data_IF_205324089206
#
_entry.id   IF_205324089206
#
_cell.length_a   1.000
_cell.length_b   1.000
_cell.length_c   1.000
_cell.angle_alpha   90.00
_cell.angle_beta   90.00
_cell.angle_gamma   90.00
#
_symmetry.space_group_name_H-M   'P 1'
#
loop_
_entity.id
_entity.type
_entity.pdbx_description
1 polymer ?
#
# COMPACT_ATOMS: atom_id res chain seq x y z
N UNK A 1 9.39 -14.06 22.75
CA UNK A 1 9.81 -13.00 22.21
C UNK A 1 9.61 -12.64 21.17
N UNK A 2 8.50 -11.54 21.60
CA UNK A 2 8.00 -10.71 20.31
C UNK A 2 9.03 -9.41 20.30
N UNK A 3 9.98 -9.61 19.28
CA UNK A 3 10.71 -8.04 19.62
C UNK A 3 9.84 -7.02 18.62
N UNK A 4 9.96 -6.24 19.59
CA UNK A 4 8.88 -5.28 18.72
C UNK A 4 10.00 -4.23 17.30
N UNK A 5 9.75 -4.81 16.12
CA UNK A 5 9.84 -4.49 15.32
C UNK A 5 9.57 -2.35 15.24
N UNK A 6 10.67 -1.65 15.52
CA UNK A 6 10.81 -0.32 15.73
C UNK A 6 10.39 -0.04 14.51
N UNK A 7 8.72 0.49 14.43
CA UNK A 7 8.16 1.00 12.73
C UNK A 7 9.21 1.87 12.73
N UNK A 8 9.54 2.37 11.53
CA UNK A 8 10.01 3.36 11.09
C UNK A 8 8.95 4.59 10.94
N UNK A 9 9.38 5.74 11.26
CA UNK A 9 8.20 6.58 11.55
C UNK A 9 7.67 7.09 10.64
N UNK A 10 6.70 6.80 10.89
CA UNK A 10 5.18 6.79 9.69
C UNK A 10 4.51 8.40 9.55
N UNK A 11 5.07 9.14 8.38
CA UNK A 11 4.51 10.41 8.83
C UNK A 11 2.85 10.40 8.89
N UNK A 12 2.24 11.62 9.77
CA UNK A 12 0.64 11.56 10.12
C UNK A 12 0.09 11.13 8.44
N UNK A 13 1.12 12.21 7.57
CA UNK A 13 0.05 12.40 5.96
C UNK A 13 -0.03 10.70 5.72
N UNK A 14 1.43 10.14 5.73
CA UNK A 14 0.95 8.43 5.39
C UNK A 14 -0.07 7.91 5.82
N UNK A 15 -0.07 7.75 7.32
CA UNK A 15 -1.18 7.08 7.89
C UNK A 15 -2.93 7.57 7.30
N UNK A 16 -2.94 8.93 7.54
CA UNK A 16 -3.94 9.51 6.61
C UNK A 16 -4.26 8.87 5.65
N UNK A 17 -3.29 9.36 4.23
CA UNK A 17 -3.21 8.52 3.12
C UNK A 17 -4.16 7.24 2.87
N UNK A 18 -3.35 6.30 3.97
CA UNK A 18 -4.16 4.86 3.62
C UNK A 18 -5.21 4.80 4.19
N UNK A 19 -5.74 5.78 5.20
CA UNK A 19 -6.97 5.75 5.91
C UNK A 19 -8.02 5.97 4.97
N UNK A 20 -7.55 7.05 3.92
CA UNK A 20 -7.73 8.02 2.97
C UNK A 20 -8.34 7.12 1.54
N UNK A 21 -7.36 6.21 1.19
CA UNK A 21 -7.54 5.13 -0.12
C UNK A 21 -8.64 4.36 0.26
N UNK A 22 -8.84 4.07 1.17
CA UNK A 22 -10.07 3.40 1.77
C UNK A 22 -11.56 3.31 1.53
N UNK A 23 -10.96 4.92 1.91
CA UNK A 23 -12.64 6.02 1.85
C UNK A 23 -12.71 6.33 0.32
N UNK A 24 -12.58 6.05 -0.72
CA UNK A 24 -12.49 6.13 -1.76
C UNK A 24 -13.78 6.03 -2.69
N UNK A 25 -14.55 6.68 -3.32
CA UNK A 25 -15.85 6.29 -3.74
C UNK A 25 -16.00 5.41 -4.25
N UNK A 26 -14.88 5.48 -5.66
CA UNK A 26 -14.73 4.30 -6.42
C UNK A 26 -13.77 3.87 -6.38
N UNK A 27 -14.01 2.24 -7.21
CA UNK A 27 -12.99 0.82 -7.11
C UNK A 27 -11.41 1.07 -7.53
N UNK A 28 -10.26 1.81 -6.80
CA UNK A 28 -9.12 1.71 -7.61
C UNK A 28 -8.89 0.87 -8.61
N UNK A 29 -8.46 0.99 -9.72
CA UNK A 29 -7.78 -0.08 -10.59
C UNK A 29 -7.02 -0.43 -10.17
N UNK A 30 -6.58 -2.36 -10.29
CA UNK A 30 -5.79 -3.30 -10.06
C UNK A 30 -4.64 -2.55 -9.99
N UNK A 31 -3.76 -2.16 -11.22
CA UNK A 31 -2.43 -1.38 -11.04
C UNK A 31 -2.09 -0.50 -9.68
N UNK A 32 -2.88 0.48 -9.62
CA UNK A 32 -2.84 1.69 -8.47
C UNK A 32 -2.91 0.75 -7.14
N UNK A 33 -3.96 -0.18 -6.73
CA UNK A 33 -4.13 -1.25 -6.03
C UNK A 33 -2.54 -1.91 -5.44
N UNK A 34 -1.83 -2.57 -6.70
CA UNK A 34 -0.39 -2.78 -6.60
C UNK A 34 0.94 -2.03 -6.42
N UNK A 35 0.37 -0.62 -6.78
CA UNK A 35 1.24 0.55 -6.57
C UNK A 35 1.10 1.15 -4.98
N UNK A 36 0.24 1.29 -5.09
CA UNK A 36 0.47 1.67 -3.17
C UNK A 36 0.54 0.46 -2.08
N UNK A 37 0.09 -0.53 -2.54
CA UNK A 37 0.74 -1.77 -1.83
C UNK A 37 2.10 -1.80 -1.90
N UNK A 38 3.09 -1.92 -2.79
CA UNK A 38 4.62 -1.95 -2.92
C UNK A 38 4.89 -0.71 -2.56
N UNK A 39 4.00 0.28 -2.06
CA UNK A 39 5.01 2.02 -1.33
C UNK A 39 4.62 1.62 0.01
N UNK A 40 3.36 1.25 0.18
CA UNK A 40 2.91 0.64 1.59
C UNK A 40 4.08 -0.12 2.01
N UNK A 41 4.42 -1.16 1.78
CA UNK A 41 5.44 -2.09 2.03
C UNK A 41 6.58 -1.68 2.38
N UNK A 42 7.39 -1.52 1.65
CA UNK A 42 8.46 -0.43 1.35
C UNK A 42 8.54 0.66 2.86
N UNK A 43 7.57 1.55 2.91
CA UNK A 43 7.94 2.56 3.59
C UNK A 43 7.11 2.22 5.01
N UNK A 44 6.94 1.08 5.69
CA UNK A 44 6.34 0.09 6.41
C UNK A 44 7.80 0.02 6.91
N UNK A 45 8.52 -0.47 6.14
CA UNK A 45 10.11 -0.88 6.06
C UNK A 45 10.06 -2.41 6.41
N UNK A 46 8.93 -3.01 5.68
CA UNK A 46 9.00 -4.49 5.48
C UNK A 46 10.14 -5.05 4.54
N UNK A 47 10.48 -6.33 4.50
CA UNK A 47 11.97 -6.31 4.04
C UNK A 47 11.05 -7.73 2.62
N UNK A 48 11.35 -7.28 1.29
CA UNK A 48 10.74 -8.65 0.53
C UNK A 48 11.34 -10.09 0.20
N UNK A 49 12.60 -9.89 1.32
CA UNK A 49 13.08 -11.64 1.31
C UNK A 49 12.45 -12.58 2.04
N UNK A 50 11.36 -11.30 3.21
CA UNK A 50 10.26 -12.13 3.94
C UNK A 50 9.06 -12.48 2.95
N UNK A 51 8.87 -11.88 2.48
CA UNK A 51 7.60 -12.14 1.62
C UNK A 51 7.95 -13.57 0.76
N UNK A 52 6.60 -14.59 1.16
CA UNK A 52 6.66 -15.60 0.26
C UNK A 52 6.46 -15.93 -1.03
N UNK A 53 7.33 -15.98 -1.70
CA UNK A 53 7.45 -15.89 -3.55
C UNK A 53 6.01 -16.80 -3.82
N UNK A 54 5.54 -16.19 -4.44
CA UNK A 54 4.13 -16.57 -5.13
C UNK A 54 4.22 -17.82 -5.85
N UNK A 55 3.30 -18.63 -5.68
CA UNK A 55 3.58 -19.77 -6.96
C UNK A 55 2.78 -19.61 -7.99
N UNK A 56 3.30 -20.45 -9.00
CA UNK A 56 3.35 -20.55 -9.85
C UNK A 56 1.90 -20.18 -11.11
N UNK A 57 0.51 -20.58 -10.16
CA UNK A 57 -0.56 -20.32 -10.76
C UNK A 57 -1.47 -19.34 -9.74
N UNK A 58 -0.91 -18.42 -8.54
CA UNK A 58 -0.62 -16.79 -8.31
C UNK A 58 -0.48 -15.67 -9.03
N UNK A 59 -1.39 -15.57 -10.07
CA UNK A 59 -1.11 -14.20 -10.33
C UNK A 59 -0.86 -12.83 -9.55
N UNK A 60 -1.93 -12.62 -9.06
CA UNK A 60 -2.02 -11.76 -7.83
C UNK A 60 -1.02 -11.30 -6.96
N UNK A 61 -0.81 -12.96 -6.46
CA UNK A 61 0.35 -12.56 -5.65
C UNK A 61 2.11 -12.41 -6.31
N UNK A 62 1.68 -12.64 -7.48
CA UNK A 62 3.10 -12.47 -8.66
C UNK A 62 2.90 -10.86 -9.00
N UNK A 63 1.49 -10.15 -8.89
CA UNK A 63 1.88 -9.35 -9.45
C UNK A 63 2.27 -7.70 -8.09
N UNK A 64 1.67 -8.31 -6.82
CA UNK A 64 1.99 -7.63 -5.99
C UNK A 64 3.25 -7.92 -5.45
N UNK A 65 4.10 -8.66 -5.47
CA UNK A 65 5.77 -9.07 -5.39
C UNK A 65 6.26 -8.44 -5.99
N UNK A 66 5.54 -8.45 -7.56
CA UNK A 66 6.81 -7.67 -8.23
C UNK A 66 6.90 -5.78 -8.54
N UNK A 67 5.62 -5.34 -7.81
CA UNK A 67 5.25 -4.39 -7.93
C UNK A 67 6.35 -3.96 -6.56
N UNK A 68 6.11 -4.51 -5.44
CA UNK A 68 6.83 -4.86 -4.24
C UNK A 68 8.21 -4.67 -4.86
N UNK A 69 9.25 -5.71 -4.94
CA UNK A 69 10.37 -6.11 -6.13
C UNK A 69 10.72 -4.89 -6.60
N UNK A 70 9.73 -4.62 -7.30
CA UNK A 70 9.97 -2.80 -8.10
C UNK A 70 10.74 -1.69 -7.66
N UNK A 71 9.85 -1.07 -6.73
CA UNK A 71 10.35 -0.57 -6.16
C UNK A 71 11.56 -0.81 -5.04
N UNK A 72 11.29 -1.83 -4.34
CA UNK A 72 12.99 -1.97 -3.88
C UNK A 72 14.23 -1.98 -4.82
N UNK A 73 13.86 -2.42 -5.96
CA UNK A 73 15.04 -2.22 -7.11
C UNK A 73 15.48 -1.02 -7.61
N UNK A 74 14.25 -0.09 -7.53
CA UNK A 74 14.57 1.13 -7.66
C UNK A 74 15.14 1.97 -6.41
N UNK A 75 15.34 1.20 -5.17
CA UNK A 75 16.50 1.76 -4.23
C UNK A 75 15.16 2.85 -3.25
N UNK A 76 14.49 2.69 -3.38
CA UNK A 76 13.12 3.41 -3.20
C UNK A 76 13.40 3.99 -1.01
N UNK A 77 13.99 4.53 -0.31
CA UNK A 77 13.82 4.16 1.17
C UNK A 77 12.52 4.26 1.78
N UNK A 78 12.26 3.87 2.66
CA UNK A 78 10.83 4.03 3.31
C UNK A 78 10.28 5.35 3.50
N UNK A 79 11.05 7.10 3.50
CA UNK A 79 10.69 8.08 3.59
C UNK A 79 10.49 8.44 1.73
N UNK A 80 10.91 8.39 1.23
CA UNK A 80 10.67 7.96 -0.26
C UNK A 80 9.31 7.48 -0.67
N UNK A 81 9.10 6.37 -0.07
CA UNK A 81 8.02 5.20 -0.35
C UNK A 81 6.55 6.00 0.27
N UNK A 82 6.75 6.60 1.41
CA UNK A 82 5.41 7.68 2.46
C UNK A 82 5.52 8.63 1.42
N UNK A 83 6.17 9.86 0.95
CA UNK A 83 6.08 10.67 -0.16
C UNK A 83 4.98 10.44 -1.33
N UNK A 84 5.96 9.23 -2.16
CA UNK A 84 5.08 8.62 -3.26
C UNK A 84 3.73 7.87 -2.94
N UNK A 85 3.90 7.30 -1.93
CA UNK A 85 2.51 6.26 -1.47
C UNK A 85 1.15 8.36 -1.27
N UNK A 86 1.39 8.71 -0.13
CA UNK A 86 0.45 10.22 -0.14
C UNK A 86 0.23 11.01 -1.53
N UNK A 87 1.56 10.87 -2.64
CA UNK A 87 1.21 11.91 -3.74
C UNK A 87 -0.45 10.65 -4.74
N UNK A 88 0.33 9.55 -4.48
CA UNK A 88 -0.77 8.25 -5.55
C UNK A 88 -1.77 8.52 -4.58
N UNK A 89 -1.92 8.35 -3.29
CA UNK A 89 -3.49 8.49 -2.78
C UNK A 89 -4.14 9.90 -3.08
N UNK A 90 -3.56 11.08 -3.26
CA UNK A 90 -4.46 12.22 -3.36
C UNK A 90 -4.76 12.22 -5.21
N UNK A 91 -3.75 11.80 -5.65
CA UNK A 91 -4.00 11.50 -7.57
C UNK A 91 -5.59 10.35 -7.22
N UNK A 92 -5.54 9.36 -6.61
CA UNK A 92 -6.58 8.56 -6.43
C UNK A 92 -7.89 9.62 -6.08
N UNK A 93 -7.98 10.14 -4.86
CA UNK A 93 -8.89 10.30 -3.93
C UNK A 93 -9.75 11.77 -5.35
N UNK A 94 -8.91 12.25 -6.27
CA UNK A 94 -9.34 13.12 -7.30
C UNK A 94 -9.97 12.13 -8.11
N UNK A 95 -8.83 11.43 -8.82
CA UNK A 95 -10.12 10.58 -9.93
C UNK A 95 -10.51 9.61 -9.90
N UNK A 96 -10.98 8.84 -8.68
CA UNK A 96 -11.53 7.79 -8.39
C UNK A 96 -12.78 8.42 -6.86
N UNK A 97 -13.02 9.77 -6.88
CA UNK A 97 -13.68 11.04 -5.71
C UNK A 97 -13.00 10.23 -4.55
N UNK A 98 -13.19 10.87 -3.45
CA UNK A 98 -12.92 10.77 -1.75
C UNK A 98 -13.83 11.22 -1.12
N UNK A 99 -15.21 10.38 0.08
CA UNK A 99 -16.01 10.78 1.04
C UNK A 99 -15.01 10.81 2.03
N UNK A 100 -14.36 11.74 2.47
CA UNK A 100 -13.69 11.97 3.94
C UNK A 100 -15.34 11.31 5.54
N UNK A 101 -17.12 10.97 4.46
CA UNK A 101 -18.19 10.58 5.86
C UNK A 101 -18.24 9.37 5.64
N UNK A 102 -17.37 8.61 4.64
CA UNK A 102 -17.41 7.19 4.16
C UNK A 102 -16.80 6.47 5.62
N UNK A 103 -17.75 6.16 6.16
CA UNK A 103 -16.69 5.07 7.34
C UNK A 103 -15.92 4.09 6.54
N UNK A 104 -14.75 3.54 6.98
CA UNK A 104 -14.66 2.51 5.65
C UNK A 104 -14.90 1.15 6.40
N UNK A 105 -16.36 0.85 5.49
CA UNK A 105 -16.60 0.02 5.16
C UNK A 105 -15.74 -1.56 5.06
N UNK A 106 -15.44 -1.89 5.87
CA UNK A 106 -14.51 -3.25 6.30
C UNK A 106 -15.03 -4.31 5.21
N UNK A 107 -13.89 -3.59 4.27
CA UNK A 107 -13.93 -4.81 2.93
C UNK A 107 -14.33 -6.38 3.51
N UNK A 108 -15.44 -6.91 3.10
CA UNK A 108 -16.53 -7.76 3.69
C UNK A 108 -14.93 -9.20 3.97
N UNK A 109 -15.43 -9.51 5.04
CA UNK A 109 -15.59 -10.91 5.36
C UNK A 109 -16.79 -11.03 4.89
N UNK A 110 -16.72 -12.17 4.04
CA UNK A 110 -18.05 -12.04 3.54
C UNK A 110 -17.79 -13.86 2.85
N UNK A 111 -17.34 -15.42 3.58
CA UNK A 111 -18.28 -16.21 3.38
C UNK A 111 -17.59 -16.92 4.54
#
# INVERSE_FOLDING_TARGET
MATPQSPTPQSEAFTQAAEDSKKLTSKPSNDDLLEIYALYKVATGEDISNASKPGMFDLKGKAKYNAWQKVVDDGITAEEAQEKYVAKVEEMKVTYGFDASKEPEAVGTAA
#
